data_IF_412535519697
#
_entry.id   IF_412535519697
#
_cell.length_a   1.000
_cell.length_b   1.000
_cell.length_c   1.000
_cell.angle_alpha   90.00
_cell.angle_beta   90.00
_cell.angle_gamma   90.00
#
_symmetry.space_group_name_H-M   'P 1'
#
loop_
_entity.id
_entity.type
_entity.pdbx_description
1 polymer ?
#
# COMPACT_ATOMS: atom_id res chain seq x y z
N UNK A 1 -18.94 57.31 -39.93
CA UNK A 1 -19.87 56.60 -39.16
C UNK A 1 -20.18 55.47 -38.47
N UNK A 2 -18.39 55.08 -37.96
CA UNK A 2 -18.05 53.91 -36.86
C UNK A 2 -18.71 55.09 -35.66
N UNK A 3 -18.41 56.46 -36.01
CA UNK A 3 -18.36 57.07 -34.16
C UNK A 3 -19.29 57.91 -33.61
N UNK A 4 -20.54 57.63 -34.54
CA UNK A 4 -22.08 57.88 -33.95
C UNK A 4 -22.77 56.77 -33.61
N UNK A 5 -22.64 55.62 -33.48
CA UNK A 5 -23.33 54.79 -33.36
C UNK A 5 -23.67 54.16 -31.34
N UNK A 6 -24.62 54.96 -30.81
CA UNK A 6 -24.98 53.84 -29.74
C UNK A 6 -25.44 52.54 -29.37
N UNK A 7 -25.17 51.74 -28.74
CA UNK A 7 -25.18 50.71 -28.58
C UNK A 7 -26.28 50.39 -27.06
N UNK A 8 -27.49 49.81 -27.29
CA UNK A 8 -28.67 50.47 -26.47
C UNK A 8 -28.60 49.07 -25.64
N UNK A 9 -28.15 49.10 -24.17
CA UNK A 9 -28.55 47.82 -23.14
C UNK A 9 -29.48 48.21 -22.00
N UNK A 10 -29.98 46.94 -21.53
CA UNK A 10 -31.33 47.53 -20.71
C UNK A 10 -31.04 48.41 -19.37
N UNK A 11 -29.78 48.65 -19.57
CA UNK A 11 -29.24 49.79 -18.50
C UNK A 11 -28.82 50.80 -18.78
N UNK A 12 -28.04 50.86 -19.86
CA UNK A 12 -27.35 52.13 -20.00
C UNK A 12 -27.14 52.09 -21.39
N UNK A 13 -27.55 53.31 -22.14
CA UNK A 13 -27.07 53.70 -23.68
C UNK A 13 -25.35 53.70 -23.55
N UNK A 14 -24.26 53.31 -24.36
CA UNK A 14 -22.79 54.00 -24.48
C UNK A 14 -22.72 54.01 -25.89
N UNK A 15 -21.73 54.94 -26.31
CA UNK A 15 -21.29 55.37 -27.44
C UNK A 15 -19.87 54.19 -27.80
N UNK A 16 -20.66 53.65 -29.24
CA UNK A 16 -19.96 52.82 -29.64
C UNK A 16 -18.85 52.68 -29.78
N UNK A 17 -17.73 54.51 -29.57
CA UNK A 17 -16.43 54.60 -29.61
C UNK A 17 -15.79 54.15 -28.40
N UNK A 18 -16.84 54.78 -27.28
CA UNK A 18 -16.32 54.11 -25.93
C UNK A 18 -16.02 52.43 -25.65
N UNK A 19 -17.25 51.60 -26.15
CA UNK A 19 -17.07 50.55 -26.20
C UNK A 19 -15.93 49.72 -26.80
N UNK A 20 -15.47 50.02 -28.06
CA UNK A 20 -14.30 50.13 -28.74
C UNK A 20 -12.89 50.15 -28.28
N UNK A 21 -13.35 51.69 -27.50
CA UNK A 21 -12.01 51.42 -26.53
C UNK A 21 -11.72 51.26 -25.60
N UNK A 22 -12.80 50.64 -24.79
CA UNK A 22 -12.85 49.93 -23.54
C UNK A 22 -11.88 48.36 -24.19
N UNK A 23 -12.60 48.03 -25.18
CA UNK A 23 -12.19 46.75 -25.49
C UNK A 23 -10.69 46.35 -25.92
N UNK A 24 -10.69 47.83 -26.97
CA UNK A 24 -8.99 48.02 -27.19
C UNK A 24 -8.07 48.02 -26.24
N UNK A 25 -8.43 48.86 -25.06
CA UNK A 25 -7.70 48.84 -23.57
C UNK A 25 -7.26 47.81 -22.84
N UNK A 26 -8.71 46.89 -22.60
CA UNK A 26 -8.50 45.22 -22.34
C UNK A 26 -7.53 44.77 -22.23
N UNK A 27 -7.77 44.83 -24.08
CA UNK A 27 -6.44 44.23 -25.03
C UNK A 27 -5.65 44.10 -25.05
N UNK A 28 -5.27 45.40 -24.75
CA UNK A 28 -3.80 46.35 -24.60
C UNK A 28 -3.31 45.73 -23.22
N UNK A 29 -4.11 45.80 -22.44
CA UNK A 29 -3.39 45.41 -20.33
C UNK A 29 -3.20 43.94 -20.75
N UNK A 30 -3.96 43.15 -21.45
CA UNK A 30 -3.38 41.73 -21.78
C UNK A 30 -2.57 41.61 -22.40
N UNK A 31 -2.40 41.85 -23.55
CA UNK A 31 -0.96 41.69 -24.23
C UNK A 31 0.30 42.26 -23.69
N UNK A 32 0.42 43.20 -22.85
CA UNK A 32 1.23 43.96 -21.67
C UNK A 32 1.10 42.85 -21.17
N UNK A 33 0.42 42.71 -20.27
CA UNK A 33 0.62 41.09 -19.32
C UNK A 33 1.00 39.90 -19.52
N UNK A 34 1.20 39.78 -20.25
CA UNK A 34 1.53 38.06 -21.48
C UNK A 34 3.01 38.64 -21.77
N UNK A 35 3.17 40.07 -22.18
CA UNK A 35 4.73 40.00 -22.50
C UNK A 35 5.84 40.15 -20.91
N UNK A 36 4.95 40.86 -19.99
CA UNK A 36 5.85 41.08 -18.62
C UNK A 36 6.27 39.72 -18.28
N UNK A 37 5.58 38.86 -17.97
CA UNK A 37 5.35 37.47 -18.18
C UNK A 37 6.13 36.72 -18.53
N UNK A 38 6.18 36.85 -20.04
CA UNK A 38 7.52 36.26 -20.82
C UNK A 38 8.52 36.99 -20.48
N UNK A 39 8.72 38.14 -20.34
CA UNK A 39 10.02 38.60 -20.01
C UNK A 39 10.17 38.68 -18.29
N UNK A 40 9.66 38.49 -17.66
CA UNK A 40 9.83 37.46 -16.19
C UNK A 40 10.42 36.65 -16.23
N UNK A 41 9.61 35.16 -16.77
CA UNK A 41 10.30 34.18 -17.33
C UNK A 41 11.51 34.04 -17.89
N UNK A 42 11.93 34.32 -18.50
CA UNK A 42 13.23 35.02 -19.59
C UNK A 42 14.34 35.21 -18.78
N UNK A 43 13.90 36.45 -17.89
CA UNK A 43 14.47 36.78 -16.69
C UNK A 43 15.37 35.80 -15.66
N UNK A 44 14.25 34.90 -15.36
CA UNK A 44 14.24 34.12 -14.02
C UNK A 44 15.11 32.96 -15.09
N UNK A 45 15.10 32.52 -15.86
CA UNK A 45 15.57 31.51 -16.69
C UNK A 45 17.42 31.95 -17.05
N UNK A 46 17.73 32.89 -17.07
CA UNK A 46 18.64 33.96 -17.20
C UNK A 46 19.48 33.71 -15.81
N UNK A 47 18.79 34.12 -14.61
CA UNK A 47 19.12 33.86 -13.22
C UNK A 47 19.93 33.08 -12.45
N UNK A 48 18.92 31.52 -13.13
CA UNK A 48 19.22 30.06 -13.24
C UNK A 48 20.16 29.88 -13.66
N UNK A 49 20.48 29.90 -14.74
CA UNK A 49 22.28 29.74 -14.94
C UNK A 49 22.98 29.74 -14.28
N UNK A 50 23.81 28.80 -14.30
CA UNK A 50 24.82 28.39 -13.17
C UNK A 50 26.10 29.44 -13.57
N UNK A 51 26.65 30.31 -12.63
CA UNK A 51 27.12 31.44 -13.17
C UNK A 51 28.85 31.23 -13.83
N UNK A 52 28.92 29.91 -13.50
CA UNK A 52 30.35 28.94 -13.72
C UNK A 52 30.09 28.02 -15.21
N UNK A 53 29.18 28.05 -15.78
CA UNK A 53 28.70 26.89 -16.74
C UNK A 53 27.20 27.94 -17.76
N UNK A 54 28.16 28.79 -18.61
CA UNK A 54 27.59 29.83 -19.09
C UNK A 54 26.56 28.84 -20.56
N UNK A 55 27.47 27.50 -20.79
CA UNK A 55 26.74 26.78 -22.17
C UNK A 55 25.90 25.70 -21.28
N UNK A 56 25.51 25.89 -20.36
CA UNK A 56 24.85 24.78 -19.42
C UNK A 56 24.96 23.43 -20.04
N UNK A 57 26.65 23.07 -19.90
CA UNK A 57 27.69 21.86 -20.09
C UNK A 57 27.22 20.70 -18.69
N UNK A 58 26.64 19.54 -18.88
CA UNK A 58 27.16 18.56 -18.13
C UNK A 58 28.20 18.15 -17.96
N UNK A 59 28.56 17.96 -16.43
CA UNK A 59 29.78 16.72 -16.88
C UNK A 59 29.83 15.74 -17.64
N UNK A 60 31.02 15.22 -17.38
CA UNK A 60 31.46 14.05 -18.21
C UNK A 60 30.34 12.71 -17.77
N UNK A 61 30.26 11.76 -18.31
CA UNK A 61 29.11 11.03 -18.46
C UNK A 61 29.51 9.47 -18.88
N UNK A 62 29.42 8.35 -18.38
CA UNK A 62 29.39 6.69 -19.09
C UNK A 62 29.10 6.87 -20.32
N UNK A 63 30.21 6.71 -21.03
CA UNK A 63 29.61 6.40 -22.65
C UNK A 63 29.30 5.37 -22.80
N UNK A 64 29.89 4.21 -22.30
CA UNK A 64 29.61 2.70 -22.26
C UNK A 64 28.92 2.18 -21.53
N UNK A 65 28.12 0.94 -22.01
CA UNK A 65 27.26 0.03 -21.39
C UNK A 65 27.78 -0.33 -20.64
N UNK A 66 27.22 -0.80 -19.41
CA UNK A 66 27.51 -1.97 -18.45
C UNK A 66 26.67 -2.72 -18.23
N UNK A 67 27.16 -4.09 -18.96
CA UNK A 67 25.79 -4.89 -18.91
C UNK A 67 26.37 -6.01 -18.33
N UNK A 68 25.35 -7.08 -17.13
CA UNK A 68 25.87 -7.70 -16.65
C UNK A 68 24.33 -8.57 -16.09
N UNK A 69 24.58 -9.84 -14.75
CA UNK A 69 23.36 -10.55 -15.06
C UNK A 69 22.27 -9.11 -14.14
N UNK A 70 22.67 -8.22 -13.40
CA UNK A 70 21.79 -7.58 -11.98
C UNK A 70 21.43 -6.38 -12.94
N UNK A 71 22.15 -6.06 -14.07
CA UNK A 71 22.36 -4.61 -14.34
C UNK A 71 21.08 -4.13 -14.97
N UNK A 72 20.70 -2.52 -14.97
CA UNK A 72 19.76 -2.24 -15.43
C UNK A 72 20.30 -0.91 -15.85
N UNK A 73 20.24 -0.50 -17.05
CA UNK A 73 21.30 0.42 -17.82
C UNK A 73 19.51 1.07 -18.75
N UNK A 74 20.09 2.56 -18.41
CA UNK A 74 18.68 3.71 -18.60
C UNK A 74 20.01 4.88 -20.00
N UNK A 75 19.42 4.69 -20.90
CA UNK A 75 19.68 5.36 -22.01
C UNK A 75 19.41 6.81 -21.76
N UNK A 76 21.01 8.09 -22.11
CA UNK A 76 20.70 9.42 -21.59
C UNK A 76 21.69 10.40 -22.59
N UNK A 77 20.87 11.19 -22.92
CA UNK A 77 21.60 12.38 -24.15
C UNK A 77 21.73 14.10 -23.15
N UNK A 78 23.22 14.09 -23.19
CA UNK A 78 23.90 14.92 -22.12
C UNK A 78 24.52 15.81 -23.41
N UNK A 79 25.19 17.08 -23.09
CA UNK A 79 25.23 18.11 -23.49
C UNK A 79 26.71 18.48 -22.95
N UNK A 80 28.06 17.80 -23.72
CA UNK A 80 29.31 18.30 -22.64
C UNK A 80 30.34 18.76 -24.41
N UNK A 81 31.66 19.40 -24.22
CA UNK A 81 32.58 19.80 -24.52
C UNK A 81 31.87 20.42 -26.10
N UNK A 82 30.78 21.39 -25.79
CA UNK A 82 30.12 22.41 -27.56
C UNK A 82 29.08 21.09 -28.22
N UNK A 83 29.11 19.38 -27.63
CA UNK A 83 28.36 18.76 -28.36
C UNK A 83 27.53 17.79 -27.68
N UNK A 84 26.03 17.59 -28.61
CA UNK A 84 25.07 16.24 -27.59
C UNK A 84 25.52 14.69 -27.93
N UNK A 85 26.29 14.43 -26.55
CA UNK A 85 26.74 12.96 -26.50
C UNK A 85 25.43 11.85 -26.11
N UNK A 86 25.56 10.65 -26.16
CA UNK A 86 24.79 9.29 -25.54
C UNK A 86 25.94 9.05 -24.60
N UNK A 87 24.94 8.08 -23.90
CA UNK A 87 25.50 7.74 -22.21
C UNK A 87 24.29 6.88 -21.71
N UNK A 88 25.43 6.42 -20.42
CA UNK A 88 24.23 5.23 -19.88
C UNK A 88 24.54 5.53 -18.63
N UNK A 89 23.17 5.92 -17.52
CA UNK A 89 22.81 5.53 -15.98
C UNK A 89 22.67 3.89 -16.14
N UNK A 90 23.57 3.06 -15.57
CA UNK A 90 24.31 1.96 -15.26
C UNK A 90 23.93 2.04 -14.07
N UNK A 91 23.23 1.18 -13.68
CA UNK A 91 22.69 0.31 -12.26
C UNK A 91 23.32 -0.85 -11.94
N UNK A 92 24.67 -1.16 -11.59
CA UNK A 92 25.60 -2.86 -12.25
C UNK A 92 24.87 -3.55 -11.15
N UNK A 93 24.34 -2.98 -10.08
CA UNK A 93 23.71 -4.15 -9.05
C UNK A 93 22.37 -3.16 -8.19
N UNK A 94 21.40 -4.31 -8.18
CA UNK A 94 19.70 -3.60 -8.30
C UNK A 94 19.58 -4.01 -6.92
N UNK A 95 20.29 -4.66 -5.94
CA UNK A 95 20.38 -5.23 -4.58
C UNK A 95 20.24 -4.14 -3.51
N UNK A 96 21.15 -2.92 -4.01
CA UNK A 96 20.44 -1.56 -3.35
C UNK A 96 20.00 -0.99 -4.19
N UNK A 97 19.07 -0.34 -2.59
CA UNK A 97 18.06 0.78 -2.69
C UNK A 97 17.94 2.06 -3.82
N UNK A 98 17.18 1.88 -4.79
CA UNK A 98 17.49 3.01 -6.06
C UNK A 98 16.20 4.18 -5.88
N UNK A 99 16.75 5.40 -5.10
CA UNK A 99 15.63 6.44 -4.83
C UNK A 99 15.55 7.35 -6.12
N UNK A 100 14.31 7.62 -6.99
CA UNK A 100 14.26 8.30 -7.69
C UNK A 100 13.19 9.49 -7.30
N UNK A 101 13.93 11.12 -7.49
CA UNK A 101 12.76 12.04 -6.91
C UNK A 101 12.92 12.63 -8.55
N UNK A 102 11.91 13.72 -7.96
CA UNK A 102 10.91 14.33 -9.29
C UNK A 102 10.01 14.97 -8.86
N UNK A 103 9.51 16.15 -9.34
CA UNK A 103 8.08 16.23 -10.07
C UNK A 103 6.99 15.39 -10.52
N UNK A 104 5.80 16.10 -10.24
CA UNK A 104 5.07 15.01 -11.15
C UNK A 104 5.14 15.45 -12.37
N UNK A 105 4.59 14.61 -13.75
CA UNK A 105 5.19 14.84 -14.36
C UNK A 105 6.49 15.34 -15.65
N UNK A 106 7.12 14.78 -14.93
CA UNK A 106 8.97 14.65 -14.89
C UNK A 106 9.06 14.10 -15.44
N UNK A 107 8.63 12.28 -16.16
CA UNK A 107 8.52 11.35 -16.93
C UNK A 107 9.57 10.08 -16.36
N UNK A 108 9.41 10.27 -14.03
CA UNK A 108 10.22 9.11 -13.74
C UNK A 108 9.68 8.10 -14.04
N UNK A 109 8.51 7.51 -14.35
CA UNK A 109 7.80 6.14 -14.69
C UNK A 109 8.42 5.84 -16.78
N UNK A 110 7.94 7.03 -17.05
CA UNK A 110 8.72 6.24 -18.43
C UNK A 110 10.25 6.40 -18.55
N UNK A 111 10.93 7.24 -18.08
CA UNK A 111 12.16 7.04 -17.91
C UNK A 111 13.00 6.23 -17.46
N UNK A 112 12.75 5.88 -16.41
CA UNK A 112 13.04 4.84 -15.11
C UNK A 112 12.72 3.57 -14.85
N UNK A 113 11.21 3.90 -14.13
CA UNK A 113 10.59 2.70 -13.70
C UNK A 113 10.30 1.81 -14.92
N UNK A 114 10.09 1.99 -15.84
CA UNK A 114 9.45 1.12 -16.86
C UNK A 114 10.49 0.48 -17.56
N UNK A 115 11.85 1.33 -17.72
CA UNK A 115 13.28 0.41 -18.02
C UNK A 115 13.64 -0.53 -16.94
N UNK A 116 13.63 -0.57 -15.78
CA UNK A 116 13.80 -1.20 -14.69
C UNK A 116 12.60 -2.48 -14.82
N UNK A 117 11.50 -2.59 -15.00
CA UNK A 117 10.54 -3.42 -15.28
C UNK A 117 10.53 -4.56 -16.33
N UNK A 118 11.68 -3.35 -17.77
CA UNK A 118 11.53 -4.27 -18.77
C UNK A 118 13.21 -4.81 -18.64
N UNK A 119 13.91 -4.85 -18.05
CA UNK A 119 14.96 -5.69 -17.85
C UNK A 119 15.39 -6.52 -16.73
N UNK A 120 14.75 -6.08 -16.28
CA UNK A 120 14.83 -7.39 -14.63
C UNK A 120 13.99 -8.39 -15.50
N UNK A 121 12.74 -7.87 -16.10
CA UNK A 121 11.80 -9.39 -16.52
C UNK A 121 12.32 -9.97 -17.48
N UNK A 122 13.08 -9.07 -18.23
CA UNK A 122 13.51 -10.03 -19.60
C UNK A 122 15.24 -10.58 -18.77
N UNK A 123 15.64 -9.96 -18.07
CA UNK A 123 16.71 -11.34 -17.00
C UNK A 123 16.03 -12.12 -15.95
N UNK A 124 14.75 -12.36 -15.98
CA UNK A 124 13.98 -13.25 -15.36
C UNK A 124 13.56 -13.38 -13.63
N UNK A 125 13.75 -12.16 -13.40
CA UNK A 125 13.67 -11.09 -11.86
C UNK A 125 12.28 -11.83 -11.88
N UNK A 126 11.66 -12.41 -10.61
CA UNK A 126 10.33 -11.89 -9.91
C UNK A 126 10.66 -10.70 -9.17
N UNK A 127 9.29 -9.97 -9.57
CA UNK A 127 9.12 -9.16 -8.72
C UNK A 127 7.38 -8.61 -7.83
N UNK A 128 7.96 -7.37 -7.27
CA UNK A 128 6.64 -6.87 -6.40
C UNK A 128 6.62 -5.33 -7.41
N UNK A 129 5.54 -5.09 -7.57
CA UNK A 129 5.43 -3.62 -7.95
C UNK A 129 3.81 -2.95 -7.63
N UNK A 130 3.97 -2.13 -6.51
CA UNK A 130 3.07 -1.38 -6.40
C UNK A 130 2.65 -0.27 -7.33
N UNK A 131 1.64 0.06 -8.00
CA UNK A 131 0.98 1.01 -8.92
C UNK A 131 -0.19 1.78 -8.50
N UNK A 132 0.57 3.20 -8.36
CA UNK A 132 -0.11 3.84 -7.41
C UNK A 132 -1.07 4.78 -8.32
N UNK A 133 -1.26 4.48 -9.51
CA UNK A 133 -2.10 4.64 -10.72
C UNK A 133 -2.63 4.27 -11.27
N UNK A 134 -3.65 2.89 -10.94
CA UNK A 134 -3.47 1.47 -11.71
C UNK A 134 -4.49 2.22 -12.58
N UNK A 135 -4.33 1.58 -14.06
CA UNK A 135 -3.40 0.24 -14.37
C UNK A 135 -2.34 1.28 -15.20
N UNK A 136 -1.69 1.77 -14.85
CA UNK A 136 -0.36 2.32 -15.91
C UNK A 136 0.55 1.79 -15.57
N UNK A 137 1.38 0.97 -14.58
CA UNK A 137 2.25 -0.08 -14.35
C UNK A 137 1.52 -1.33 -14.76
N UNK A 138 0.32 -1.28 -14.27
CA UNK A 138 -0.23 -3.32 -14.22
C UNK A 138 -0.17 -3.62 -16.00
N UNK A 139 -0.33 -2.86 -16.72
CA UNK A 139 -0.38 -2.72 -18.59
C UNK A 139 1.05 -3.43 -18.58
N UNK A 140 2.10 -2.49 -18.47
CA UNK A 140 2.96 -2.68 -18.96
C UNK A 140 4.21 -3.74 -18.34
N UNK A 141 3.63 -3.85 -16.69
CA UNK A 141 4.27 -5.35 -16.53
C UNK A 141 3.70 -6.60 -16.79
N UNK A 142 2.03 -6.56 -16.92
CA UNK A 142 1.51 -7.51 -17.72
C UNK A 142 2.58 -7.95 -19.20
N UNK A 143 2.08 -7.21 -19.80
CA UNK A 143 2.99 -7.00 -21.37
C UNK A 143 4.25 -7.78 -21.39
N UNK A 144 4.84 -7.16 -20.00
CA UNK A 144 7.11 -7.62 -20.07
C UNK A 144 6.64 -9.13 -19.54
N UNK A 145 5.64 -9.06 -18.89
CA UNK A 145 5.59 -10.81 -18.03
C UNK A 145 5.14 -11.89 -19.41
N UNK A 146 4.24 -11.24 -20.21
CA UNK A 146 3.75 -12.31 -21.24
C UNK A 146 4.39 -12.19 -22.64
N UNK A 147 5.09 -11.56 -23.02
CA UNK A 147 6.26 -11.26 -23.57
C UNK A 147 7.89 -11.90 -23.80
N UNK A 148 7.95 -11.99 -22.25
CA UNK A 148 9.13 -13.16 -21.50
C UNK A 148 8.75 -14.45 -21.44
N UNK A 149 7.41 -14.72 -20.85
CA UNK A 149 7.51 -15.87 -21.12
C UNK A 149 6.73 -16.68 -22.34
N UNK A 150 6.51 -16.09 -22.98
CA UNK A 150 6.91 -16.57 -24.41
C UNK A 150 8.40 -16.87 -25.06
N UNK A 151 9.44 -15.92 -25.12
CA UNK A 151 10.88 -16.28 -25.03
C UNK A 151 11.16 -16.92 -23.64
N UNK A 152 10.54 -17.92 -23.39
CA UNK A 152 10.90 -18.77 -22.65
C UNK A 152 12.06 -18.11 -21.00
N UNK A 153 11.99 -16.52 -21.15
CA UNK A 153 12.64 -16.22 -20.05
C UNK A 153 12.48 -15.57 -19.03
N UNK A 154 11.02 -16.18 -18.55
CA UNK A 154 10.18 -15.95 -17.01
C UNK A 154 10.40 -17.53 -16.48
N UNK A 155 11.08 -17.46 -14.98
CA UNK A 155 11.35 -18.75 -14.20
C UNK A 155 10.42 -19.84 -14.36
N UNK A 156 10.42 -21.09 -14.52
CA UNK A 156 9.68 -22.09 -14.83
C UNK A 156 8.92 -22.13 -13.57
N UNK A 157 7.61 -22.16 -13.72
CA UNK A 157 6.06 -22.11 -12.64
C UNK A 157 6.10 -21.11 -12.14
N UNK A 158 6.53 -19.73 -12.72
CA UNK A 158 6.21 -18.20 -12.31
C UNK A 158 4.45 -17.75 -12.69
N UNK A 159 3.96 -17.38 -11.47
CA UNK A 159 2.85 -17.10 -11.73
C UNK A 159 2.92 -15.32 -11.56
N UNK A 160 1.74 -14.82 -12.22
CA UNK A 160 0.78 -13.95 -12.58
C UNK A 160 -0.07 -13.61 -11.41
N UNK A 161 0.62 -12.92 -10.26
CA UNK A 161 -1.02 -12.51 -9.09
C UNK A 161 -0.78 -10.98 -8.92
N UNK A 162 -2.55 -10.48 -8.90
CA UNK A 162 -2.40 -9.01 -8.60
C UNK A 162 -3.13 -8.76 -7.44
N UNK A 163 -2.98 -8.08 -6.82
CA UNK A 163 -3.93 -7.77 -5.32
C UNK A 163 -4.56 -6.53 -5.78
N UNK A 164 -6.07 -6.19 -5.90
CA UNK A 164 -6.94 -5.26 -6.41
C UNK A 164 -8.27 -5.05 -5.68
N UNK A 165 -8.06 -3.90 -4.55
CA UNK A 165 -9.36 -3.54 -4.00
C UNK A 165 -10.38 -2.87 -4.81
N UNK A 166 -10.28 -1.95 -6.08
CA UNK A 166 -10.77 -1.61 -6.80
C UNK A 166 -11.77 -2.29 -7.89
N UNK A 167 -11.05 -3.30 -8.30
CA UNK A 167 -11.92 -4.46 -9.37
C UNK A 167 -11.39 -6.05 -8.74
N UNK A 168 -11.84 -6.77 -7.84
CA UNK A 168 -11.76 -7.74 -7.15
C UNK A 168 -11.48 -8.75 -8.12
N UNK A 169 -12.52 -8.78 -9.37
CA UNK A 169 -12.58 -9.85 -10.40
C UNK A 169 -11.07 -10.31 -10.86
N UNK A 170 -10.25 -9.97 -10.96
CA UNK A 170 -8.89 -9.71 -11.24
C UNK A 170 -7.69 -10.18 -9.74
N UNK A 171 -8.83 -10.01 -8.74
CA UNK A 171 -7.65 -9.43 -7.70
C UNK A 171 -7.44 -11.61 -6.66
N UNK A 172 -6.22 -11.56 -6.37
CA UNK A 172 -6.10 -12.64 -5.41
C UNK A 172 -6.44 -12.53 -4.13
N UNK A 173 -6.78 -13.39 -3.66
CA UNK A 173 -7.34 -13.04 -2.48
C UNK A 173 -6.13 -13.31 -1.40
N UNK A 174 -6.17 -13.00 -0.22
CA UNK A 174 -4.79 -12.84 0.41
C UNK A 174 -5.40 -12.83 2.22
N UNK A 175 -4.57 -13.26 3.37
CA UNK A 175 -5.10 -12.69 4.52
C UNK A 175 -3.64 -12.82 4.88
N UNK A 176 -3.60 -11.11 5.83
CA UNK A 176 -2.17 -11.11 6.25
C UNK A 176 -2.52 -11.20 8.00
N UNK A 177 -3.62 -11.35 8.50
CA UNK A 177 -3.69 -11.64 9.86
C UNK A 177 -3.32 -13.31 9.93
N UNK A 178 -2.53 -14.19 9.92
CA UNK A 178 -2.63 -15.79 9.72
C UNK A 178 -1.41 -15.76 10.92
N UNK A 179 -1.36 -16.89 11.95
CA UNK A 179 -0.10 -17.40 12.81
C UNK A 179 0.79 -17.05 11.81
N UNK A 180 1.18 -17.71 10.40
CA UNK A 180 2.57 -17.39 9.83
C UNK A 180 3.12 -16.24 9.59
N UNK A 181 2.40 -15.43 10.01
CA UNK A 181 2.69 -13.95 10.30
C UNK A 181 2.98 -13.29 11.56
N UNK A 182 2.27 -13.99 12.39
CA UNK A 182 1.92 -13.15 13.60
C UNK A 182 2.11 -14.14 14.80
N UNK A 183 3.32 -14.35 15.01
CA UNK A 183 3.33 -15.46 15.93
C UNK A 183 3.67 -14.68 17.48
N UNK A 184 3.50 -13.75 17.87
CA UNK A 184 3.70 -13.38 19.18
C UNK A 184 2.85 -12.01 19.19
N UNK A 185 2.76 -11.55 20.20
CA UNK A 185 2.04 -10.05 20.82
C UNK A 185 2.05 -8.69 19.88
N UNK A 186 3.91 -8.63 20.25
CA UNK A 186 4.59 -8.03 19.20
C UNK A 186 4.61 -7.55 17.63
N UNK A 187 4.31 -8.65 17.06
CA UNK A 187 4.22 -9.03 15.57
C UNK A 187 2.45 -8.34 15.63
N UNK A 188 1.72 -8.64 16.50
CA UNK A 188 0.51 -7.95 16.21
C UNK A 188 0.06 -6.73 16.65
N UNK A 189 1.45 -6.08 17.70
CA UNK A 189 1.39 -4.86 17.77
C UNK A 189 1.62 -4.07 16.67
N UNK A 190 2.85 -4.34 15.62
CA UNK A 190 3.06 -4.14 14.57
C UNK A 190 2.02 -3.91 13.48
N UNK A 191 1.36 -5.01 13.50
CA UNK A 191 0.19 -4.89 12.55
C UNK A 191 -0.96 -3.96 12.73
N UNK A 192 -1.42 -3.66 14.09
CA UNK A 192 -2.45 -2.77 14.37
C UNK A 192 -1.58 -1.51 14.36
N UNK A 193 -0.15 -0.99 14.33
CA UNK A 193 0.12 0.04 14.37
C UNK A 193 0.57 0.67 12.45
N UNK A 194 0.90 -0.24 11.76
CA UNK A 194 1.06 -0.13 10.44
C UNK A 194 -0.91 0.03 10.11
N UNK A 195 -1.65 -0.76 10.19
CA UNK A 195 -2.87 -0.37 9.81
C UNK A 195 -3.52 0.65 10.22
N UNK A 196 -3.18 1.52 11.65
CA UNK A 196 -3.92 2.43 12.40
C UNK A 196 -3.35 4.00 11.27
N UNK A 197 -1.84 3.87 11.46
CA UNK A 197 -1.71 4.93 10.89
C UNK A 197 -1.30 5.33 9.48
N UNK A 198 -1.23 4.01 9.03
CA UNK A 198 -1.85 3.83 7.22
C UNK A 198 -3.38 4.87 7.21
N UNK A 199 -4.34 4.49 8.06
CA UNK A 199 -5.76 5.23 7.99
C UNK A 199 -5.75 6.90 8.54
N UNK A 200 -4.60 6.91 9.07
CA UNK A 200 -4.68 8.46 10.07
C UNK A 200 -3.46 8.95 8.74
N UNK A 201 -3.35 9.11 7.74
CA UNK A 201 -2.12 9.53 6.47
C UNK A 201 -3.11 10.93 6.31
N UNK A 202 -2.69 11.85 6.16
CA UNK A 202 -3.44 13.36 5.87
C UNK A 202 -4.41 14.00 6.81
N UNK A 203 -3.66 13.59 8.15
CA UNK A 203 -4.78 14.41 9.70
C UNK A 203 -3.25 15.23 10.14
N UNK A 204 -3.35 16.33 10.11
CA UNK A 204 -1.94 17.68 10.62
C UNK A 204 -1.50 16.72 12.01
N UNK A 205 -0.09 16.39 12.36
CA UNK A 205 0.24 16.63 13.24
C UNK A 205 0.05 17.71 14.46
N UNK A 206 -0.81 17.44 15.55
CA UNK A 206 -1.15 18.93 16.33
C UNK A 206 -1.85 18.32 16.95
N UNK A 207 -2.12 16.97 17.28
CA UNK A 207 -2.72 16.54 18.76
C UNK A 207 -1.31 16.69 19.81
N UNK A 208 -1.90 17.00 21.18
CA UNK A 208 -1.33 17.27 22.72
C UNK A 208 -1.21 15.77 23.31
N UNK A 209 -0.52 15.44 24.06
CA UNK A 209 -0.46 14.24 24.62
C UNK A 209 -1.88 13.71 24.82
N UNK A 210 -2.84 13.76 24.99
CA UNK A 210 -4.19 13.38 25.20
C UNK A 210 -4.41 12.57 23.65
N UNK A 211 -3.91 13.25 22.98
CA UNK A 211 -4.82 12.60 21.29
C UNK A 211 -3.05 11.11 21.33
N UNK A 212 -2.55 11.30 21.67
CA UNK A 212 -1.23 10.34 21.61
C UNK A 212 -1.68 9.17 22.33
N UNK A 213 -2.22 9.52 23.99
CA UNK A 213 -2.51 8.53 24.56
C UNK A 213 -3.50 7.73 23.90
N UNK A 214 -4.74 7.95 23.29
CA UNK A 214 -6.02 7.59 22.39
C UNK A 214 -5.64 6.91 21.41
N UNK A 215 -4.66 7.32 20.23
CA UNK A 215 -3.82 6.49 19.35
C UNK A 215 -3.38 4.97 19.93
N UNK A 216 -1.98 5.59 21.28
CA UNK A 216 -1.60 3.43 21.54
C UNK A 216 -2.61 2.90 22.35
N UNK A 217 -3.62 3.89 22.76
CA UNK A 217 -4.89 3.20 23.34
C UNK A 217 -5.44 1.83 22.36
N UNK A 218 -5.85 2.75 20.73
CA UNK A 218 -6.28 2.07 19.97
C UNK A 218 -5.41 0.89 19.75
N UNK A 219 -4.21 1.20 19.13
CA UNK A 219 -3.20 0.14 18.62
C UNK A 219 -3.13 -1.12 19.48
N UNK A 220 -2.93 -0.55 21.23
CA UNK A 220 -2.90 -1.95 21.95
C UNK A 220 -4.06 -2.60 21.84
N UNK A 221 -5.43 -1.87 21.98
CA UNK A 221 -6.75 -2.85 22.24
C UNK A 221 -6.72 -3.41 20.38
N UNK A 222 -6.76 -3.03 19.60
CA UNK A 222 -6.68 -4.17 17.97
C UNK A 222 -5.56 -4.75 18.11
N UNK A 223 -4.10 -4.42 18.88
CA UNK A 223 -2.68 -5.74 18.56
C UNK A 223 -3.62 -7.31 19.85
N UNK A 224 -4.59 -6.92 20.77
CA UNK A 224 -4.76 -7.63 21.57
C UNK A 224 -5.91 -8.65 20.91
N UNK A 225 -7.00 -7.62 20.13
CA UNK A 225 -8.09 -8.45 19.14
C UNK A 225 -6.84 -9.30 18.19
N UNK A 226 -6.45 -9.18 17.20
CA UNK A 226 -5.92 -9.89 16.65
C UNK A 226 -5.17 -10.79 16.97
N UNK A 227 -4.10 -10.58 18.19
CA UNK A 227 -3.35 -11.83 18.62
C UNK A 227 -4.37 -12.41 19.35
N UNK A 228 -5.61 -12.34 20.13
CA UNK A 228 -6.71 -13.01 20.60
C UNK A 228 -6.97 -13.92 19.26
N UNK A 229 -7.57 -13.33 18.14
CA UNK A 229 -8.29 -14.44 17.13
C UNK A 229 -7.11 -15.22 16.04
N UNK A 230 -5.99 -14.86 16.21
CA UNK A 230 -4.76 -15.52 15.39
C UNK A 230 -4.93 -16.73 16.41
N UNK A 231 -5.29 -16.93 17.77
CA UNK A 231 -4.55 -18.09 18.77
C UNK A 231 -5.91 -18.84 19.06
N UNK A 232 -7.27 -18.32 18.62
CA UNK A 232 -8.43 -18.69 18.79
C UNK A 232 -8.72 -19.89 18.02
N UNK A 233 -9.10 -20.94 18.12
CA UNK A 233 -9.47 -22.21 17.77
C UNK A 233 -8.83 -22.60 16.75
N UNK A 234 -7.70 -22.62 16.77
CA UNK A 234 -6.53 -23.04 15.82
C UNK A 234 -6.76 -24.44 14.47
N UNK A 235 -7.14 -24.51 13.60
CA UNK A 235 -7.13 -25.74 12.81
C UNK A 235 -5.63 -25.66 12.31
N UNK A 236 -5.60 -27.02 12.42
CA UNK A 236 -4.11 -27.75 11.53
C UNK A 236 -4.15 -28.12 10.36
N UNK A 237 -3.19 -27.56 9.47
CA UNK A 237 -3.27 -27.77 8.04
C UNK A 237 -1.94 -28.54 7.29
N UNK A 238 -1.62 -29.39 6.52
CA UNK A 238 -0.89 -29.65 5.80
C UNK A 238 -0.16 -28.73 4.53
N UNK A 239 1.27 -29.44 4.35
CA UNK A 239 1.82 -28.36 3.55
C UNK A 239 1.09 -27.88 2.18
N UNK A 240 0.19 -29.22 1.73
CA UNK A 240 -0.68 -28.47 0.84
C UNK A 240 -2.09 -27.42 0.30
N UNK A 241 -2.11 -26.93 2.27
CA UNK A 241 -3.67 -26.78 2.33
C UNK A 241 -4.33 -27.36 2.71
N UNK A 242 -4.51 -28.82 2.81
CA UNK A 242 -5.32 -29.54 3.57
C UNK A 242 -5.79 -29.55 4.79
N UNK A 243 -6.92 -29.57 4.88
CA UNK A 243 -7.23 -29.47 6.56
C UNK A 243 -7.00 -30.96 7.20
N UNK A 244 -6.14 -30.64 8.84
CA UNK A 244 -5.99 -31.85 9.13
C UNK A 244 -6.94 -31.93 10.46
N UNK A 245 -7.45 -33.36 10.79
CA UNK A 245 -8.00 -33.24 12.48
C UNK A 245 -7.16 -32.93 13.69
N UNK A 246 -7.72 -31.78 14.20
CA UNK A 246 -7.20 -31.86 15.91
C UNK A 246 -7.82 -32.57 16.60
N UNK A 247 -7.55 -33.53 17.39
CA UNK A 247 -7.89 -34.51 18.04
C UNK A 247 -8.53 -33.64 19.22
N UNK A 248 -9.84 -33.65 19.90
CA UNK A 248 -9.95 -32.63 21.22
C UNK A 248 -10.63 -33.67 22.44
N UNK A 249 -10.17 -33.59 23.25
CA UNK A 249 -11.16 -33.94 24.35
C UNK A 249 -11.93 -33.00 25.52
N UNK A 250 -12.69 -33.77 26.24
CA UNK A 250 -13.67 -32.96 26.83
C UNK A 250 -13.73 -32.89 28.35
N UNK A 251 -13.03 -31.61 29.02
CA UNK A 251 -12.40 -31.29 29.92
C UNK A 251 -13.35 -32.25 31.27
N UNK A 252 -13.28 -32.85 31.87
CA UNK A 252 -14.58 -33.37 33.48
C UNK A 252 -15.06 -32.49 33.94
N UNK A 253 -14.17 -31.51 34.10
CA UNK A 253 -14.74 -30.74 35.29
C UNK A 253 -15.70 -28.95 33.88
N UNK A 254 -15.02 -28.88 33.39
CA UNK A 254 -15.71 -27.63 32.79
C UNK A 254 -16.84 -27.77 31.40
N UNK A 255 -16.65 -29.34 30.90
CA UNK A 255 -17.26 -29.57 30.10
C UNK A 255 -17.22 -29.37 28.53
N UNK A 256 -15.84 -28.09 28.48
CA UNK A 256 -15.85 -27.53 27.33
C UNK A 256 -14.75 -28.50 26.92
N UNK A 257 -14.87 -28.95 25.64
CA UNK A 257 -13.61 -29.29 24.82
C UNK A 257 -12.37 -28.68 24.35
N UNK A 258 -11.23 -29.50 24.70
CA UNK A 258 -10.00 -29.15 24.85
C UNK A 258 -8.99 -29.60 24.12
N UNK A 259 -8.12 -29.17 22.75
CA UNK A 259 -7.60 -30.08 22.05
C UNK A 259 -6.30 -30.62 23.07
N UNK A 260 -6.16 -32.05 22.50
CA UNK A 260 -5.11 -32.57 23.41
C UNK A 260 -3.68 -33.10 22.58
N UNK A 261 -3.97 -31.88 21.41
CA UNK A 261 -1.85 -31.48 20.64
C UNK A 261 -1.79 -32.91 19.45
N UNK A 262 -2.63 -33.48 20.05
CA UNK A 262 -3.17 -34.89 18.63
C UNK A 262 -2.88 -34.17 17.44
N UNK A 263 -2.71 -34.26 16.17
CA UNK A 263 -3.00 -34.23 14.95
C UNK A 263 -2.88 -35.23 13.91
N UNK A 264 -3.92 -35.40 13.10
CA UNK A 264 -3.94 -36.44 12.91
C UNK A 264 -4.54 -36.77 11.10
N UNK A 265 -4.13 -37.40 9.82
CA UNK A 265 -5.07 -37.11 8.40
C UNK A 265 -6.30 -36.82 8.48
N UNK A 266 -7.14 -37.61 9.32
CA UNK A 266 -8.27 -37.60 9.56
C UNK A 266 -8.88 -37.95 10.97
N UNK A 267 -10.40 -37.83 10.68
CA UNK A 267 -10.67 -38.76 11.90
C UNK A 267 -10.71 -40.27 12.33
N UNK A 268 -9.83 -40.46 13.79
CA UNK A 268 -9.32 -41.70 13.25
C UNK A 268 -8.55 -42.11 12.62
N UNK A 269 -7.99 -41.41 11.79
CA UNK A 269 -6.62 -41.76 10.88
C UNK A 269 -5.26 -41.88 11.87
N UNK A 270 -4.17 -41.80 10.83
CA UNK A 270 -2.92 -41.57 11.61
C UNK A 270 -2.73 -40.42 11.98
N UNK A 271 -1.63 -40.61 13.42
CA UNK A 271 -0.95 -39.33 13.41
C UNK A 271 -0.56 -38.21 12.42
N UNK A 272 -0.55 -37.01 12.44
CA UNK A 272 0.91 -36.42 11.16
C UNK A 272 0.99 -35.00 12.16
N UNK A 273 2.07 -34.59 11.99
CA UNK A 273 2.54 -33.25 11.76
C UNK A 273 1.78 -32.04 10.87
N UNK A 274 1.22 -30.87 11.74
CA UNK A 274 0.50 -30.29 10.84
C UNK A 274 1.79 -29.52 10.12
N UNK A 275 1.39 -28.63 8.92
CA UNK A 275 2.44 -28.11 8.25
C UNK A 275 2.47 -26.48 9.09
N UNK A 276 1.25 -26.22 9.25
CA UNK A 276 1.01 -24.91 9.83
C UNK A 276 -0.27 -24.44 10.46
N UNK A 277 -0.83 -24.38 11.23
CA UNK A 277 -1.87 -23.67 12.36
C UNK A 277 -2.75 -22.29 11.36
N UNK A 278 -4.03 -22.13 11.63
CA UNK A 278 -4.68 -21.35 11.40
C UNK A 278 -5.80 -20.76 12.45
N UNK A 279 -5.81 -19.75 13.07
CA UNK A 279 -7.11 -19.49 13.44
C UNK A 279 -8.37 -19.66 12.88
N UNK A 280 -9.29 -19.91 13.67
CA UNK A 280 -10.98 -19.96 12.70
C UNK A 280 -11.62 -18.92 12.77
N UNK A 281 -11.09 -17.76 12.87
CA UNK A 281 -11.78 -16.24 13.20
C UNK A 281 -10.40 -15.45 13.00
N UNK A 282 -9.49 -15.51 12.51
CA UNK A 282 -8.42 -15.03 12.28
C UNK A 282 -7.99 -14.24 10.42
N UNK A 283 -8.89 -13.71 10.56
CA UNK A 283 -9.07 -12.46 9.11
C UNK A 283 -9.75 -11.17 9.78
N UNK A 284 -9.50 -9.78 8.79
CA UNK A 284 -9.99 -8.73 8.80
C UNK A 284 -11.44 -8.69 9.12
N UNK A 285 -12.34 -9.63 8.30
CA UNK A 285 -13.58 -9.68 8.43
C UNK A 285 -13.98 -9.68 10.33
N UNK A 286 -13.81 -10.97 10.37
CA UNK A 286 -13.64 -11.41 11.69
C UNK A 286 -13.75 -10.26 12.61
N UNK A 287 -12.71 -9.58 12.43
CA UNK A 287 -12.01 -8.83 13.86
C UNK A 287 -12.88 -7.54 13.48
N UNK A 288 -13.22 -6.81 12.71
CA UNK A 288 -13.92 -6.15 12.45
C UNK A 288 -15.60 -6.26 12.88
N UNK A 289 -16.04 -7.10 12.54
CA UNK A 289 -17.42 -7.17 13.46
C UNK A 289 -17.22 -7.24 14.40
N UNK A 290 -16.09 -8.20 15.45
CA UNK A 290 -16.04 -8.62 16.92
C UNK A 290 -16.01 -7.10 17.51
N UNK A 291 -15.02 -5.94 16.45
CA UNK A 291 -14.90 -4.87 17.05
C UNK A 291 -16.03 -3.91 17.47
N UNK A 292 -17.20 -4.20 16.79
CA UNK A 292 -18.82 -3.81 16.62
C UNK A 292 -19.40 -4.36 17.74
N UNK A 293 -19.49 -5.21 18.32
CA UNK A 293 -19.79 -6.03 19.26
C UNK A 293 -20.07 -5.33 20.69
N UNK A 294 -20.76 -5.55 21.70
CA UNK A 294 -21.23 -4.93 23.38
C UNK A 294 -19.43 -5.37 23.93
N UNK A 295 -19.12 -3.97 24.73
CA UNK A 295 -17.81 -3.84 25.46
C UNK A 295 -17.95 -4.91 26.24
N UNK A 296 -19.18 -5.50 27.13
CA UNK A 296 -19.37 -6.29 27.71
C UNK A 296 -19.18 -7.60 26.85
N UNK A 297 -19.56 -8.28 26.25
CA UNK A 297 -19.01 -9.27 25.43
C UNK A 297 -17.67 -9.20 24.82
N UNK A 298 -17.28 -8.45 24.17
CA UNK A 298 -15.36 -7.97 23.96
C UNK A 298 -14.73 -8.54 24.82
N UNK A 299 -15.17 -7.56 26.24
CA UNK A 299 -14.33 -8.35 27.46
C UNK A 299 -14.52 -9.55 27.74
N UNK A 300 -15.36 -10.57 27.78
CA UNK A 300 -15.96 -11.44 28.10
C UNK A 300 -14.95 -12.73 27.46
N UNK A 301 -15.15 -12.23 25.91
CA UNK A 301 -14.14 -13.22 25.24
C UNK A 301 -13.05 -13.14 25.43
N UNK A 302 -12.64 -11.83 25.16
CA UNK A 302 -10.60 -11.25 25.62
C UNK A 302 -10.05 -11.98 26.58
N UNK A 303 -10.82 -11.85 28.12
CA UNK A 303 -10.81 -12.32 29.23
C UNK A 303 -10.50 -13.97 28.85
N UNK A 304 -10.78 -14.37 28.16
CA UNK A 304 -10.51 -16.28 28.09
C UNK A 304 -9.03 -16.45 27.60
N UNK A 305 -8.28 -15.50 27.49
CA UNK A 305 -7.00 -15.55 27.07
C UNK A 305 -6.41 -14.89 28.21
N UNK A 306 -5.19 -15.34 28.54
CA UNK A 306 -4.73 -15.23 29.83
C UNK A 306 -3.01 -14.39 29.34
N UNK A 307 -2.69 -14.43 28.32
CA UNK A 307 -1.97 -13.31 26.85
C UNK A 307 -2.35 -12.32 26.94
N UNK A 308 -3.36 -12.05 26.46
CA UNK A 308 -4.30 -11.08 26.15
C UNK A 308 -4.73 -9.95 27.50
N UNK A 309 -5.68 -10.63 28.07
CA UNK A 309 -5.84 -10.54 29.32
C UNK A 309 -5.14 -9.10 30.46
N UNK A 310 -3.82 -9.40 30.14
CA UNK A 310 -3.09 -8.12 30.81
C UNK A 310 -3.31 -6.33 30.79
N UNK A 311 -3.53 -6.43 28.84
CA UNK A 311 -3.60 -5.98 28.16
C UNK A 311 -5.04 -4.90 28.35
N UNK A 312 -5.57 -5.47 28.30
CA UNK A 312 -7.01 -4.97 28.93
C UNK A 312 -7.29 -3.96 30.16
N UNK A 313 -6.57 -4.22 30.99
CA UNK A 313 -6.84 -3.31 32.37
C UNK A 313 -7.02 -2.09 32.31
N UNK A 314 -6.88 -1.07 31.30
CA UNK A 314 -6.96 0.45 31.21
C UNK A 314 -8.23 -0.07 30.91
N UNK A 315 -8.55 -0.34 29.96
CA UNK A 315 -10.39 -0.83 29.39
C UNK A 315 -11.70 -1.06 30.21
N UNK A 316 -10.68 -2.21 31.12
CA UNK A 316 -11.34 -2.99 31.39
C UNK A 316 -11.94 -1.69 33.05
N UNK A 317 -10.85 -1.07 33.31
CA UNK A 317 -10.81 -0.48 34.50
C UNK A 317 -12.05 0.70 34.51
N UNK A 318 -12.29 1.18 32.83
CA UNK A 318 -13.18 2.28 32.91
C UNK A 318 -14.13 1.65 32.72
N UNK A 319 -14.37 0.62 32.04
CA UNK A 319 -15.75 0.06 31.60
C UNK A 319 -16.30 -0.29 33.41
N UNK A 320 -15.87 -0.59 33.90
CA UNK A 320 -15.74 -0.95 35.23
C UNK A 320 -16.56 0.32 36.07
N UNK A 321 -15.31 1.12 35.96
CA UNK A 321 -16.26 2.15 36.68
C UNK A 321 -17.27 3.23 36.61
N UNK A 322 -17.87 3.05 34.79
CA UNK A 322 -18.90 3.57 34.14
C UNK A 322 -18.18 4.45 32.88
N UNK A 323 -16.79 4.82 33.14
CA UNK A 323 -16.35 5.77 32.34
C UNK A 323 -16.28 5.57 31.27
N UNK A 324 -17.77 6.03 30.72
CA UNK A 324 -17.88 5.64 29.19
C UNK A 324 -17.09 6.68 27.85
N UNK A 325 -17.62 7.56 28.62
CA UNK A 325 -16.31 8.65 27.63
C UNK A 325 -14.77 8.57 27.38
N UNK A 326 -14.34 8.10 28.44
CA UNK A 326 -13.09 7.28 28.67
C UNK A 326 -13.05 6.19 27.94
N UNK A 327 -13.32 5.24 27.73
CA UNK A 327 -14.11 4.07 27.15
C UNK A 327 -14.07 4.39 25.78
N UNK A 328 -15.24 5.11 25.28
CA UNK A 328 -15.45 6.00 23.91
C UNK A 328 -13.98 6.31 23.54
N UNK A 329 -13.57 7.07 24.20
CA UNK A 329 -12.16 7.92 23.31
C UNK A 329 -11.03 6.82 23.03
N UNK A 330 -10.93 5.81 23.91
CA UNK A 330 -9.84 5.18 23.88
C UNK A 330 -10.16 3.72 22.27
N UNK A 331 -11.48 3.07 22.10
CA UNK A 331 -12.03 2.09 21.60
C UNK A 331 -13.12 2.95 20.18
N UNK A 332 -13.87 3.81 20.64
CA UNK A 332 -14.57 4.16 19.84
C UNK A 332 -13.43 4.94 18.52
N UNK A 333 -12.40 5.74 18.81
CA UNK A 333 -11.21 6.47 17.96
C UNK A 333 -11.24 4.88 16.86
N UNK A 334 -10.88 3.74 17.70
CA UNK A 334 -10.31 2.53 16.92
C UNK A 334 -11.77 2.26 15.50
N UNK A 335 -13.33 2.15 16.72
CA UNK A 335 -14.27 1.91 15.47
C UNK A 335 -14.64 2.73 14.37
N UNK A 336 -14.12 4.08 14.64
CA UNK A 336 -13.87 5.03 13.40
C UNK A 336 -13.47 5.13 12.24
N UNK A 337 -12.22 4.76 12.65
CA UNK A 337 -10.96 4.61 11.51
C UNK A 337 -11.53 2.65 11.03
N UNK A 338 -11.39 1.86 12.04
CA UNK A 338 -11.48 0.94 10.95
C UNK A 338 -13.09 0.11 10.40
N UNK A 339 -14.15 1.15 10.62
CA UNK A 339 -14.97 1.00 9.92
C UNK A 339 -15.08 1.16 8.68
N UNK A 340 -14.10 2.16 8.06
CA UNK A 340 -13.71 2.46 6.67
C UNK A 340 -13.07 1.28 6.23
N UNK A 341 -12.73 0.42 6.69
CA UNK A 341 -12.30 -0.76 6.18
C UNK A 341 -13.55 -2.29 5.91
N UNK A 342 -14.59 -1.43 6.10
CA UNK A 342 -15.50 -2.67 6.37
C UNK A 342 -16.47 -2.19 5.10
N UNK A 343 -15.77 -2.88 3.36
CA UNK A 343 -16.37 -2.77 2.12
C UNK A 343 -16.24 -4.16 1.64
N UNK A 344 -17.05 -4.35 0.73
CA UNK A 344 -17.03 -5.68 0.08
C UNK A 344 -15.78 -6.28 -0.51
N UNK A 345 -15.48 -5.64 -1.25
CA UNK A 345 -14.06 -5.51 -1.55
C UNK A 345 -12.72 -6.32 -0.61
N UNK A 346 -12.79 -5.69 0.53
CA UNK A 346 -11.80 -5.75 1.51
C UNK A 346 -11.93 -6.91 2.11
N UNK A 347 -13.61 -7.14 2.41
CA UNK A 347 -14.19 -8.69 3.18
C UNK A 347 -13.88 -9.84 1.91
N UNK A 348 -14.16 -9.69 0.95
CA UNK A 348 -13.38 -10.76 0.14
C UNK A 348 -12.19 -10.84 -0.05
N UNK A 349 -11.21 -9.86 -0.18
CA UNK A 349 -9.90 -10.16 -0.58
C UNK A 349 -9.29 -10.61 0.78
N UNK A 350 -9.36 -10.50 2.10
CA UNK A 350 -9.03 -10.70 3.32
C UNK A 350 -9.72 -11.80 3.84
N UNK A 351 -10.98 -12.10 3.49
CA UNK A 351 -11.58 -13.28 3.92
C UNK A 351 -10.78 -14.86 4.05
N UNK A 352 -10.20 -15.39 5.17
CA UNK A 352 -9.72 -16.27 5.62
C UNK A 352 -9.91 -17.95 5.15
N UNK A 353 -11.24 -17.71 4.23
CA UNK A 353 -11.47 -19.28 3.15
C UNK A 353 -10.97 -18.78 1.69
N UNK A 354 -10.59 -17.56 1.75
CA UNK A 354 -10.44 -16.93 -0.16
C UNK A 354 -8.93 -16.57 0.21
N UNK A 355 -7.69 -17.49 1.19
CA UNK A 355 -6.46 -17.31 0.95
C UNK A 355 -5.83 -17.91 0.17
N UNK A 356 -5.72 -17.51 -1.13
CA UNK A 356 -4.87 -18.47 -2.00
C UNK A 356 -3.97 -18.18 -2.88
N UNK A 357 -3.22 -17.08 -2.00
CA UNK A 357 -2.00 -16.43 -2.17
C UNK A 357 -1.10 -16.45 -1.05
N UNK A 358 -0.18 -16.74 -1.12
CA UNK A 358 1.07 -16.55 0.45
C UNK A 358 2.24 -16.08 0.40
N UNK A 359 1.84 -14.59 -0.19
CA UNK A 359 2.68 -13.41 -0.25
C UNK A 359 4.54 -13.59 -0.63
N UNK A 360 4.52 -15.21 -0.60
CA UNK A 360 5.98 -15.75 -1.32
C UNK A 360 6.22 -15.13 -2.72
N UNK A 361 6.72 -14.34 -2.86
CA UNK A 361 7.17 -13.79 -4.50
C UNK A 361 8.33 -13.97 -5.05
N UNK A 362 9.73 -14.42 -4.11
CA UNK A 362 10.34 -14.62 -3.80
C UNK A 362 10.95 -16.17 -4.28
N UNK A 363 10.04 -16.96 -4.07
CA UNK A 363 10.25 -18.47 -3.54
C UNK A 363 10.69 -19.41 -4.89
N UNK A 364 11.40 -19.92 -4.53
CA UNK A 364 12.78 -20.32 -6.23
C UNK A 364 11.96 -21.72 -6.25
N UNK A 365 10.90 -21.98 -5.96
CA UNK A 365 9.84 -23.42 -6.51
C UNK A 365 8.36 -22.83 -6.90
N UNK A 366 8.14 -21.39 -6.66
CA UNK A 366 6.57 -21.13 -6.69
C UNK A 366 7.01 -19.56 -7.28
N UNK A 367 8.24 -19.07 -8.39
CA UNK A 367 8.38 -17.83 -8.11
C UNK A 367 6.96 -16.70 -8.77
N UNK A 368 7.13 -15.71 -8.68
CA UNK A 368 5.84 -14.70 -8.95
C UNK A 368 6.32 -13.21 -9.02
N UNK A 369 5.38 -12.73 -10.27
CA UNK A 369 5.26 -11.50 -10.23
C UNK A 369 3.99 -10.63 -9.43
N UNK A 370 3.73 -9.73 -8.79
CA UNK A 370 3.03 -9.67 -8.10
C UNK A 370 2.96 -7.89 -7.82
N UNK A 371 1.46 -8.22 -8.42
CA UNK A 371 1.07 -6.51 -8.90
C UNK A 371 0.37 -6.22 -7.80
N UNK A 372 0.25 -4.82 -6.91
CA UNK A 372 -0.56 -4.25 -6.19
C UNK A 372 -1.23 -3.13 -6.58
N UNK A 373 -2.58 -3.02 -6.42
CA UNK A 373 -3.37 -1.88 -7.53
C UNK A 373 -3.50 -1.10 -6.46
N UNK A 374 -3.28 0.29 -6.41
CA UNK A 374 -3.78 1.57 -5.96
C UNK A 374 -4.78 2.27 -6.15
N UNK A 375 -5.43 3.03 -5.74
CA UNK A 375 -6.42 4.41 -6.46
C UNK A 375 -6.46 5.46 -5.56
N UNK A 376 -5.83 6.66 -6.16
CA UNK A 376 -5.35 7.70 -5.65
C UNK A 376 -6.74 8.55 -4.97
N UNK A 377 -7.91 7.77 -5.55
CA UNK A 377 -9.16 8.53 -5.00
C UNK A 377 -9.80 7.93 -3.42
N UNK A 378 -9.36 6.96 -3.38
CA UNK A 378 -9.60 6.30 -2.28
C UNK A 378 -8.41 5.89 -1.85
N UNK A 379 -7.14 6.72 -1.80
CA UNK A 379 -5.71 5.83 -0.87
C UNK A 379 -6.13 5.95 0.39
N UNK A 380 -7.05 6.57 1.29
CA UNK A 380 -7.21 6.48 2.57
C UNK A 380 -7.74 5.49 3.05
N UNK A 381 -8.09 4.15 2.08
CA UNK A 381 -8.89 3.25 2.56
C UNK A 381 -7.76 1.99 2.05
N UNK A 382 -7.59 2.09 0.81
CA UNK A 382 -6.91 1.15 -0.19
C UNK A 382 -5.32 0.90 0.33
N UNK A 383 -4.74 2.72 0.32
CA UNK A 383 -3.50 2.55 0.95
C UNK A 383 -3.68 2.06 2.04
N UNK A 384 -4.07 2.15 3.22
CA UNK A 384 -3.59 1.60 4.57
C UNK A 384 -4.27 -0.15 4.33
N UNK A 385 -4.73 -0.89 3.52
CA UNK A 385 -5.06 -2.11 3.01
C UNK A 385 -3.39 -2.54 2.36
N UNK A 386 -3.11 -1.89 1.33
CA UNK A 386 -1.80 -2.17 0.87
C UNK A 386 -0.70 -2.00 1.79
N UNK A 387 -0.58 -1.11 2.55
CA UNK A 387 0.15 -0.72 3.44
C UNK A 387 0.34 -2.22 3.92
N UNK A 388 -0.43 -2.58 4.93
CA UNK A 388 -0.25 -3.89 5.61
C UNK A 388 0.22 -5.29 4.69
N UNK A 389 -0.09 -5.22 3.55
CA UNK A 389 0.54 -6.55 2.74
C UNK A 389 2.22 -6.41 2.57
N UNK A 390 2.30 -4.76 2.13
CA UNK A 390 3.66 -4.57 1.93
C UNK A 390 4.13 -4.96 3.04
N UNK A 391 3.84 -4.54 4.45
CA UNK A 391 4.51 -4.59 5.30
C UNK A 391 4.92 -6.31 5.60
N UNK A 392 4.32 -7.09 5.65
CA UNK A 392 4.66 -8.90 4.95
C UNK A 392 5.13 -8.78 4.41
N UNK A 393 5.53 -8.35 2.89
CA UNK A 393 5.91 -9.22 1.93
C UNK A 393 7.48 -8.59 2.54
N UNK A 394 7.54 -7.51 3.09
CA UNK A 394 9.36 -6.73 3.84
C UNK A 394 10.10 -7.21 4.87
N UNK A 395 8.55 -7.87 5.57
CA UNK A 395 9.08 -8.58 7.02
C UNK A 395 10.03 -10.03 6.05
N UNK A 396 9.07 -10.38 5.44
CA UNK A 396 9.24 -12.25 5.04
C UNK A 396 10.84 -12.04 4.30
N UNK A 397 10.93 -11.17 3.66
CA UNK A 397 11.74 -10.83 2.53
C UNK A 397 13.46 -10.50 3.71
N UNK A 398 12.87 -9.67 4.33
CA UNK A 398 14.67 -9.55 5.87
C UNK A 398 14.09 -10.48 6.68
N UNK A 399 13.48 -11.34 6.93
CA UNK A 399 13.66 -12.99 7.44
C UNK A 399 14.26 -13.90 6.83
N UNK A 400 14.60 -13.49 5.20
CA UNK A 400 14.69 -15.06 4.37
C UNK A 400 13.74 -16.10 4.19
N UNK A 401 12.33 -15.55 4.70
CA UNK A 401 11.18 -16.44 4.43
C UNK A 401 10.55 -15.95 2.70
N UNK A 402 10.69 -14.77 2.09
CA UNK A 402 10.54 -14.60 0.92
C UNK A 402 10.80 -15.53 -0.02
#
# INVERSE_FOLDING_TARGET
>A
WLFGHTMETRLYTLPLNIILYMIASIAGVVLVHIALDNISKFIKEGLMKDRFNFENESFEQCEEKVENEYSVNIPMRYYYKGKFRKGWISVSNCFRGTWVVGTPGSGKTFSIIEPFIRQHSAKGFAMVVYDYKFPTLATKLYYHYKKNEKLGRVPQGCKFNMINFVDVEYSRRVNPIQAKYINNLAAASETAETLLESLQKGKKEGGGGSDQFFQTSAVNFLAACIYFFVNYEREPYDANGKPLYAERQQDPQTKFWKPTGIVRDREGGNIVEPAYWLGKYSDMPHILSFLNESYQTIFEVLETDNEVAPLLGPFQTAFKNKAMEQLEGMIGTLRVYTSRLATKESYWIFHRDGDDFDLKVSDPKNPSYLLIANDPEMESIIGALNALILNRLVTRVNTGQG
#
